data_IF_304557637799
#
_entry.id   IF_304557637799
#
_cell.length_a   1.000
_cell.length_b   1.000
_cell.length_c   1.000
_cell.angle_alpha   90.00
_cell.angle_beta   90.00
_cell.angle_gamma   90.00
#
_symmetry.space_group_name_H-M   'P 1'
#
loop_
_entity.id
_entity.type
_entity.pdbx_description
1 polymer ?
#
# COMPACT_ATOMS: atom_id res chain seq x y z
N UNK A 1 -6.83 19.26 74.21
CA UNK A 1 -7.04 21.03 74.24
C UNK A 1 -7.98 21.65 73.16
N UNK A 2 -9.48 22.00 73.55
CA UNK A 2 -10.53 22.03 72.98
C UNK A 2 -10.05 23.48 71.61
N UNK A 3 -10.65 23.12 71.02
CA UNK A 3 -12.71 24.06 70.55
C UNK A 3 -13.10 23.62 69.15
N UNK A 4 -14.48 23.08 69.44
CA UNK A 4 -15.78 22.84 68.29
C UNK A 4 -16.04 24.03 67.95
N UNK A 5 -16.41 24.38 66.50
CA UNK A 5 -17.62 25.30 66.41
C UNK A 5 -17.78 25.06 65.15
N UNK A 6 -19.40 24.17 64.45
CA UNK A 6 -20.39 24.68 64.09
C UNK A 6 -21.34 25.95 63.37
N UNK A 7 -21.37 25.31 62.36
CA UNK A 7 -22.40 25.83 61.54
C UNK A 7 -23.02 27.87 61.07
N UNK A 8 -23.37 27.46 59.97
CA UNK A 8 -24.99 28.22 59.69
C UNK A 8 -24.23 28.74 58.01
N UNK A 9 -25.65 28.44 56.99
CA UNK A 9 -26.44 28.74 56.46
C UNK A 9 -27.11 30.06 55.79
N UNK A 10 -27.01 29.99 54.30
CA UNK A 10 -27.60 30.81 53.95
C UNK A 10 -27.44 30.89 52.38
N UNK A 11 -28.39 30.88 51.70
CA UNK A 11 -29.64 31.18 51.23
C UNK A 11 -30.07 30.96 49.54
N UNK A 12 -31.16 30.58 49.35
CA UNK A 12 -31.29 29.90 47.56
C UNK A 12 -30.92 31.39 46.37
N UNK A 13 -30.97 30.37 45.58
CA UNK A 13 -31.76 30.87 44.46
C UNK A 13 -32.33 30.04 43.36
N UNK A 14 -33.56 30.03 43.25
CA UNK A 14 -34.27 29.62 41.94
C UNK A 14 -34.19 30.20 40.64
N UNK A 15 -33.58 29.43 39.92
CA UNK A 15 -34.09 30.09 38.58
C UNK A 15 -34.31 28.54 37.47
N UNK A 16 -35.82 28.28 37.55
CA UNK A 16 -36.03 27.79 36.14
C UNK A 16 -35.79 28.09 34.81
N UNK A 17 -35.29 27.03 34.23
CA UNK A 17 -35.03 27.14 32.89
C UNK A 17 -34.50 26.03 31.99
N UNK A 18 -35.61 26.13 31.03
CA UNK A 18 -35.55 25.17 29.75
C UNK A 18 -34.74 24.31 29.29
N UNK A 19 -35.88 23.01 29.21
CA UNK A 19 -35.25 21.44 28.35
C UNK A 19 -34.31 21.90 27.02
N UNK A 20 -33.72 21.15 26.84
CA UNK A 20 -32.72 20.54 25.45
C UNK A 20 -31.50 19.71 26.00
N UNK A 21 -30.93 18.73 25.66
CA UNK A 21 -31.66 17.52 24.63
C UNK A 21 -31.07 16.19 24.69
N UNK A 22 -31.08 15.12 24.63
CA UNK A 22 -30.44 13.90 24.02
C UNK A 22 -29.98 13.63 22.35
N UNK A 23 -29.44 14.47 21.99
CA UNK A 23 -29.36 13.63 20.30
C UNK A 23 -28.18 14.36 19.43
N UNK A 24 -26.78 14.48 20.23
CA UNK A 24 -25.65 15.08 19.69
C UNK A 24 -24.50 14.06 19.60
N UNK A 25 -24.66 12.77 19.05
CA UNK A 25 -23.43 11.74 18.79
C UNK A 25 -23.92 10.90 17.91
N UNK A 26 -24.44 10.74 16.96
CA UNK A 26 -25.34 10.12 15.45
C UNK A 26 -25.06 10.88 14.22
N UNK A 27 -24.44 12.64 14.75
CA UNK A 27 -24.57 13.19 13.31
C UNK A 27 -23.09 13.49 12.97
N UNK A 28 -22.51 12.94 13.50
CA UNK A 28 -20.64 13.63 13.26
C UNK A 28 -20.03 12.07 12.52
N UNK A 29 -20.17 11.03 12.62
CA UNK A 29 -20.25 9.99 11.78
C UNK A 29 -20.51 9.81 10.06
N UNK A 30 -21.39 10.52 10.25
CA UNK A 30 -22.68 10.41 8.81
C UNK A 30 -21.65 11.28 7.77
N UNK A 31 -21.27 12.31 8.23
CA UNK A 31 -20.94 13.50 7.41
C UNK A 31 -19.28 13.42 7.42
N UNK A 32 -18.92 12.72 7.80
CA UNK A 32 -17.88 11.84 7.90
C UNK A 32 -17.53 11.20 6.75
N UNK A 33 -18.27 10.28 6.86
CA UNK A 33 -18.85 8.88 5.64
C UNK A 33 -18.69 9.56 4.65
N UNK A 34 -19.74 10.51 4.25
CA UNK A 34 -20.20 11.01 3.00
C UNK A 34 -19.15 11.75 2.45
N UNK A 35 -18.36 12.77 3.30
CA UNK A 35 -17.06 13.31 3.05
C UNK A 35 -15.56 12.54 2.12
N UNK A 36 -16.10 11.13 2.69
CA UNK A 36 -15.12 10.44 2.18
C UNK A 36 -15.53 9.82 1.37
N UNK A 37 -17.05 9.41 1.01
CA UNK A 37 -17.11 8.83 -0.10
C UNK A 37 -17.13 9.67 -1.29
N UNK A 38 -16.89 10.94 -1.02
CA UNK A 38 -17.24 12.13 -2.08
C UNK A 38 -16.11 12.22 -2.48
N UNK A 39 -14.86 11.82 -1.97
CA UNK A 39 -13.48 12.13 -1.88
C UNK A 39 -13.27 11.23 -2.70
N UNK A 40 -13.60 9.42 -2.38
CA UNK A 40 -13.46 7.91 -2.98
C UNK A 40 -13.74 7.95 -4.58
N UNK A 41 -15.35 8.88 -4.93
CA UNK A 41 -15.85 9.30 -6.14
C UNK A 41 -14.86 10.06 -7.00
N UNK A 42 -14.14 11.34 -6.33
CA UNK A 42 -13.94 12.12 -7.14
C UNK A 42 -11.88 11.49 -7.12
N UNK A 43 -11.73 10.86 -6.51
CA UNK A 43 -10.07 10.27 -6.64
C UNK A 43 -10.41 8.94 -6.79
N UNK A 44 -11.40 8.08 -7.65
CA UNK A 44 -11.65 6.85 -7.42
C UNK A 44 -11.12 5.93 -6.79
N UNK A 45 -10.94 5.93 -5.54
CA UNK A 45 -10.25 5.87 -4.45
C UNK A 45 -11.26 5.09 -3.69
N UNK A 46 -11.98 3.13 -3.83
CA UNK A 46 -12.74 2.87 -3.41
C UNK A 46 -12.93 2.50 -1.67
N UNK A 47 -13.70 2.67 -0.92
CA UNK A 47 -13.31 2.78 0.75
C UNK A 47 -13.61 1.05 1.22
N UNK A 48 -12.43 1.00 1.76
CA UNK A 48 -11.99 -0.28 2.56
C UNK A 48 -12.40 -1.59 1.93
N UNK A 49 -12.75 -2.11 0.39
CA UNK A 49 -12.84 -3.27 -0.07
C UNK A 49 -12.00 -3.01 -1.29
N UNK A 50 -10.80 -2.51 -0.98
CA UNK A 50 -9.84 -2.63 -2.37
C UNK A 50 -8.79 -3.69 -1.86
N UNK A 51 -9.12 -4.54 -0.83
CA UNK A 51 -8.80 -6.03 -0.78
C UNK A 51 -9.70 -7.12 -1.02
N UNK A 52 -9.08 -7.61 -2.10
CA UNK A 52 -9.46 -9.17 -2.69
C UNK A 52 -8.89 -10.04 -2.44
N UNK A 53 -9.35 -11.02 -1.94
CA UNK A 53 -8.98 -12.79 -2.22
C UNK A 53 -9.19 -13.17 -3.90
N UNK A 54 -8.06 -13.41 -4.60
CA UNK A 54 -8.76 -14.02 -5.71
C UNK A 54 -7.70 -15.27 -5.50
N UNK A 55 -8.39 -16.18 -7.21
CA UNK A 55 -7.47 -17.93 -6.72
C UNK A 55 -5.86 -17.40 -6.84
N UNK A 56 -5.34 -16.68 -7.34
CA UNK A 56 -4.00 -16.09 -7.62
C UNK A 56 -3.31 -15.37 -6.23
N UNK A 57 -3.94 -15.11 -5.29
CA UNK A 57 -3.43 -14.23 -4.33
C UNK A 57 -4.42 -12.59 -4.00
N UNK A 58 -3.58 -11.97 -3.14
CA UNK A 58 -3.97 -11.02 -2.37
C UNK A 58 -3.77 -9.52 -3.39
N UNK A 59 -5.58 -9.25 -4.29
CA UNK A 59 -5.92 -8.31 -5.20
C UNK A 59 -5.81 -6.78 -4.50
N UNK A 60 -4.91 -5.92 -4.48
CA UNK A 60 -5.22 -4.48 -3.93
C UNK A 60 -5.15 -3.47 -5.04
N UNK A 61 -6.61 -2.49 -4.93
CA UNK A 61 -6.73 -1.38 -5.34
C UNK A 61 -6.76 -0.28 -5.08
N UNK A 62 -5.68 0.28 -4.94
CA UNK A 62 -5.65 1.83 -4.32
C UNK A 62 -4.25 2.60 -5.07
N UNK A 63 -4.79 4.08 -4.08
CA UNK A 63 -3.79 5.15 -5.13
C UNK A 63 -1.91 4.59 -4.10
N UNK A 64 -1.20 4.57 -4.63
CA UNK A 64 0.07 4.62 -3.95
C UNK A 64 0.49 5.98 -3.59
N UNK A 65 1.39 5.68 -2.95
CA UNK A 65 2.69 6.92 -2.84
C UNK A 65 1.54 8.35 -2.18
N UNK A 66 0.66 8.80 -2.48
CA UNK A 66 -0.26 9.89 -2.31
C UNK A 66 -0.39 10.05 -0.45
N UNK A 67 0.31 11.52 0.04
CA UNK A 67 -0.13 12.02 1.16
C UNK A 67 -1.16 11.88 1.33
N UNK A 68 -1.35 11.53 3.22
CA UNK A 68 -2.45 11.20 3.66
C UNK A 68 -3.54 10.10 3.49
N UNK A 69 -3.17 9.45 2.16
CA UNK A 69 -3.46 7.90 2.35
C UNK A 69 -3.27 7.04 3.26
N UNK A 70 -3.59 5.74 3.75
CA UNK A 70 -3.01 4.96 4.84
C UNK A 70 -2.37 4.04 3.63
N UNK A 71 -0.88 3.78 4.88
CA UNK A 71 -0.13 3.08 3.43
C UNK A 71 -0.28 1.78 3.10
N UNK A 72 0.13 0.87 2.42
CA UNK A 72 -0.14 -0.77 2.19
C UNK A 72 0.08 -1.09 3.04
N UNK A 73 0.90 -0.87 3.87
CA UNK A 73 1.31 -1.83 5.09
C UNK A 73 0.01 -1.69 5.92
N UNK A 74 -0.63 -0.25 5.95
CA UNK A 74 -1.99 -0.63 7.15
C UNK A 74 -3.15 -1.32 6.42
N UNK A 75 -3.14 -1.46 5.02
CA UNK A 75 -4.13 -1.82 4.50
C UNK A 75 -4.32 -3.72 4.33
N UNK A 76 -3.01 -3.92 4.45
CA UNK A 76 -2.92 -5.23 3.97
C UNK A 76 -1.88 -6.13 5.24
N UNK A 77 -2.26 -5.57 6.38
CA UNK A 77 -1.49 -5.95 7.64
C UNK A 77 -2.37 -7.29 7.87
N UNK A 78 -1.55 -8.24 8.15
CA UNK A 78 -2.44 -9.80 8.68
C UNK A 78 -2.93 -10.40 7.77
N UNK A 79 -3.14 -10.09 5.93
CA UNK A 79 -4.12 -10.59 5.42
C UNK A 79 -2.99 -11.46 4.24
N UNK A 80 -1.59 -11.53 4.00
CA UNK A 80 -0.78 -12.30 3.31
C UNK A 80 -0.36 -13.64 4.13
N UNK A 81 -0.21 -13.82 5.44
CA UNK A 81 -0.24 -14.67 6.43
C UNK A 81 1.19 -15.84 6.40
N UNK A 82 2.33 -14.15 6.18
CA UNK A 82 3.14 -14.70 6.05
C UNK A 82 4.67 -14.19 7.14
N UNK A 83 5.55 -14.58 7.32
CA UNK A 83 6.52 -14.07 8.19
C UNK A 83 6.83 -12.92 8.04
N UNK A 84 7.32 -11.99 9.40
CA UNK A 84 7.63 -10.63 9.13
C UNK A 84 6.84 -9.78 7.83
N UNK A 85 5.52 -10.13 7.48
CA UNK A 85 4.73 -9.02 6.76
C UNK A 85 5.17 -8.03 6.30
N UNK A 86 4.79 -6.78 7.94
CA UNK A 86 5.11 -5.60 7.77
C UNK A 86 5.99 -5.30 6.92
N UNK A 87 7.56 -6.42 7.33
CA UNK A 87 8.46 -5.70 6.30
C UNK A 87 8.86 -5.71 5.11
N UNK A 88 8.00 -6.84 4.51
CA UNK A 88 7.86 -6.77 3.50
C UNK A 88 6.81 -5.73 2.60
N UNK A 89 5.73 -5.57 3.25
CA UNK A 89 5.05 -4.53 3.04
C UNK A 89 5.87 -2.99 3.00
N UNK A 90 6.43 -3.00 3.82
CA UNK A 90 6.98 -1.57 4.18
C UNK A 90 8.49 -1.46 2.49
N UNK A 91 9.06 -2.88 2.45
CA UNK A 91 10.09 -2.94 1.67
C UNK A 91 9.46 -2.35 0.07
N UNK A 92 8.17 -3.01 -0.04
CA UNK A 92 7.53 -2.74 -1.67
C UNK A 92 7.08 -1.45 -1.67
N UNK A 93 6.52 -0.77 -0.43
CA UNK A 93 5.95 0.64 -0.52
C UNK A 93 7.19 1.71 -0.70
N UNK A 94 8.47 1.09 -0.24
CA UNK A 94 9.64 2.18 -0.48
C UNK A 94 9.58 1.84 -1.82
N UNK A 95 10.02 0.81 -2.32
CA UNK A 95 10.26 0.71 -3.93
C UNK A 95 9.43 0.70 -4.43
N UNK A 96 8.37 1.12 -4.25
CA UNK A 96 7.23 1.74 -4.87
C UNK A 96 7.10 2.99 -5.35
N UNK A 97 7.35 3.69 -4.34
CA UNK A 97 7.69 5.39 -4.05
C UNK A 97 8.89 5.87 -4.22
N UNK A 98 9.87 5.09 -4.87
CA UNK A 98 10.96 5.44 -4.88
C UNK A 98 10.67 6.43 -6.10
N UNK A 99 11.63 7.79 -6.25
CA UNK A 99 11.86 8.66 -7.36
C UNK A 99 12.90 8.37 -8.09
N UNK A 100 12.76 8.42 -9.61
CA UNK A 100 13.47 8.36 -10.58
C UNK A 100 14.40 8.53 -10.45
N UNK A 101 16.09 7.75 -10.68
CA UNK A 101 17.07 8.23 -10.29
C UNK A 101 17.66 9.08 -11.82
N UNK A 102 16.91 9.03 -12.66
CA UNK A 102 17.35 9.77 -14.05
C UNK A 102 16.41 10.52 -14.47
N UNK A 103 15.57 10.64 -13.94
CA UNK A 103 14.43 11.26 -14.06
C UNK A 103 13.50 10.65 -15.45
N UNK A 104 13.66 9.20 -16.00
CA UNK A 104 13.18 9.27 -16.88
C UNK A 104 12.72 7.02 -16.52
N UNK A 105 12.28 7.18 -15.52
CA UNK A 105 12.11 6.20 -14.83
C UNK A 105 13.15 4.94 -14.57
N UNK A 106 14.23 5.15 -14.50
CA UNK A 106 14.96 3.99 -13.90
C UNK A 106 15.33 4.57 -12.58
N UNK A 107 15.38 3.14 -11.97
CA UNK A 107 15.77 2.50 -10.41
C UNK A 107 17.19 1.86 -10.51
N UNK A 108 18.08 2.20 -9.79
CA UNK A 108 19.22 1.66 -9.52
C UNK A 108 19.19 0.73 -8.33
N UNK A 109 19.42 -0.50 -8.28
CA UNK A 109 19.15 -1.79 -7.11
C UNK A 109 20.15 -1.07 -6.25
N UNK A 110 21.08 -0.80 -6.32
CA UNK A 110 22.02 -0.26 -5.20
C UNK A 110 21.80 0.07 -3.99
N UNK A 111 20.69 1.28 -3.95
CA UNK A 111 20.11 2.22 -3.12
C UNK A 111 19.49 1.24 -2.05
N UNK A 112 19.23 0.11 -2.55
CA UNK A 112 18.50 -0.89 -1.31
C UNK A 112 19.19 -1.53 -0.68
N UNK A 113 20.88 -1.42 -1.26
CA UNK A 113 21.51 -2.39 0.15
C UNK A 113 20.83 -3.73 0.13
N UNK A 114 21.25 -4.27 1.55
CA UNK A 114 21.00 -5.16 2.15
C UNK A 114 19.90 -5.92 2.17
N UNK A 115 18.62 -5.42 1.50
CA UNK A 115 17.12 -5.55 0.94
C UNK A 115 16.86 -5.91 -0.17
N UNK A 116 17.85 -5.57 -1.02
CA UNK A 116 17.77 -6.06 -2.34
C UNK A 116 19.14 -7.39 -2.80
N UNK A 117 18.95 -8.49 -3.54
CA UNK A 117 19.79 -9.26 -3.74
C UNK A 117 20.79 -9.32 -4.07
N UNK A 118 22.26 -9.83 -4.29
CA UNK A 118 23.75 -9.87 -5.11
C UNK A 118 23.68 -10.89 -5.30
N UNK A 119 23.60 -11.69 -6.87
CA UNK A 119 22.85 -10.65 -7.86
C UNK A 119 21.93 -10.63 -7.86
N UNK A 120 21.06 -9.57 -8.62
CA UNK A 120 19.61 -9.45 -8.73
C UNK A 120 19.27 -9.96 -10.27
N UNK A 121 18.16 -9.99 -10.26
CA UNK A 121 17.73 -10.61 -11.29
C UNK A 121 16.65 -9.39 -12.48
N UNK A 122 17.05 -8.82 -13.27
CA UNK A 122 15.95 -8.23 -14.07
C UNK A 122 15.89 -8.74 -15.34
N UNK A 123 14.54 -8.24 -15.62
CA UNK A 123 14.11 -8.74 -17.45
C UNK A 123 13.29 -7.34 -17.76
N UNK A 124 12.76 -7.86 -18.87
CA UNK A 124 11.42 -7.21 -20.25
C UNK A 124 11.00 -8.56 -21.08
N UNK A 125 9.46 -8.29 -20.47
CA UNK A 125 8.86 -9.36 -21.08
C UNK A 125 7.93 -8.51 -22.25
N UNK A 126 7.89 -8.82 -23.23
CA UNK A 126 7.32 -8.74 -24.15
C UNK A 126 5.14 -9.54 -24.15
N UNK A 127 4.15 -8.87 -23.54
CA UNK A 127 3.47 -9.80 -23.71
C UNK A 127 1.84 -8.95 -24.91
N UNK A 128 1.37 -10.13 -25.08
CA UNK A 128 0.15 -9.82 -26.39
C UNK A 128 -0.95 -10.12 -25.46
N UNK A 129 -1.50 -9.68 -25.22
CA UNK A 129 -2.99 -9.50 -25.09
C UNK A 129 -3.64 -10.41 -23.69
N UNK A 130 -2.66 -10.20 -22.40
CA UNK A 130 -3.19 -10.95 -21.54
C UNK A 130 -4.58 -10.06 -21.04
N UNK A 131 -5.76 -10.73 -20.30
CA UNK A 131 -6.87 -10.24 -20.30
C UNK A 131 -6.91 -9.10 -18.61
N UNK A 132 -5.66 -9.93 -17.65
CA UNK A 132 -6.10 -9.69 -16.52
C UNK A 132 -4.35 -9.43 -15.86
N UNK A 133 -4.09 -8.80 -14.87
CA UNK A 133 -2.91 -8.76 -14.00
C UNK A 133 -2.10 -10.32 -13.80
N UNK A 134 -1.10 -10.51 -13.86
CA UNK A 134 -0.60 -11.92 -13.49
C UNK A 134 -0.16 -12.87 -14.29
N UNK A 135 -1.35 -12.77 -15.44
CA UNK A 135 -1.46 -13.89 -16.83
C UNK A 135 -0.84 -14.55 -17.53
N UNK A 136 0.40 -13.48 -17.57
CA UNK A 136 1.62 -14.00 -18.28
C UNK A 136 2.94 -14.31 -17.71
N UNK A 137 3.53 -15.70 -18.55
CA UNK A 137 4.90 -15.78 -17.88
C UNK A 137 6.10 -14.84 -17.67
N UNK A 138 6.77 -14.84 -16.49
CA UNK A 138 7.69 -14.34 -16.24
C UNK A 138 8.80 -14.76 -15.65
N UNK A 139 9.54 -14.81 -16.66
CA UNK A 139 11.16 -14.97 -16.38
C UNK A 139 12.39 -14.09 -16.63
N UNK A 140 12.72 -13.79 -15.62
CA UNK A 140 14.45 -12.71 -15.95
C UNK A 140 14.84 -13.00 -16.97
N UNK A 141 15.38 -12.39 -17.80
CA UNK A 141 16.85 -12.16 -18.98
C UNK A 141 17.88 -12.56 -18.70
N UNK A 142 18.52 -12.16 -17.15
CA UNK A 142 19.85 -12.09 -16.84
C UNK A 142 19.96 -11.63 -15.17
N UNK A 143 20.63 -12.07 -14.66
CA UNK A 143 21.51 -11.73 -13.15
C UNK A 143 22.27 -10.84 -13.14
N UNK A 144 22.61 -9.78 -12.63
CA UNK A 144 23.75 -8.77 -12.71
C UNK A 144 23.67 -8.46 -11.43
N UNK A 145 25.15 -7.93 -10.92
CA UNK A 145 26.15 -7.51 -9.92
C UNK A 145 24.83 -6.17 -9.30
N UNK A 146 24.75 -6.38 -8.23
CA UNK A 146 23.35 -5.71 -7.58
C UNK A 146 23.33 -4.03 -8.17
N UNK A 147 25.13 -3.59 -8.11
CA UNK A 147 25.61 -2.01 -8.34
C UNK A 147 25.69 -1.83 -9.81
N UNK A 148 24.83 -2.50 -10.84
CA UNK A 148 24.69 -2.85 -12.34
C UNK A 148 23.62 -3.26 -12.70
N UNK A 149 22.88 -3.39 -11.66
CA UNK A 149 21.34 -3.52 -12.01
C UNK A 149 20.29 -2.27 -11.78
N UNK A 150 19.53 -2.04 -12.85
CA UNK A 150 18.38 -1.42 -12.96
C UNK A 150 17.19 -1.80 -13.24
N UNK A 151 15.75 -0.93 -12.58
CA UNK A 151 14.93 -1.61 -13.47
C UNK A 151 13.98 -0.39 -14.11
N UNK A 152 13.47 -0.29 -14.65
CA UNK A 152 12.58 0.74 -15.47
C UNK A 152 11.49 0.91 -15.32
N UNK A 153 11.10 1.78 -14.14
CA UNK A 153 10.05 1.95 -14.00
C UNK A 153 8.67 3.08 -14.90
N UNK A 154 8.87 3.00 -15.68
CA UNK A 154 7.95 4.10 -16.51
C UNK A 154 6.72 3.77 -16.75
N UNK A 155 5.74 4.69 -16.62
CA UNK A 155 5.10 4.64 -16.62
C UNK A 155 3.64 4.72 -15.27
N UNK A 156 5.11 4.22 -13.82
CA UNK A 156 4.89 4.46 -12.11
C UNK A 156 5.00 5.70 -11.88
N UNK A 157 5.08 6.48 -11.85
CA UNK A 157 4.95 7.69 -11.20
C UNK A 157 4.82 7.74 -9.93
N UNK A 158 5.07 8.01 -8.40
CA UNK A 158 4.65 8.27 -7.59
C UNK A 158 3.96 9.15 -7.08
N UNK A 159 4.06 10.43 -8.09
CA UNK A 159 2.96 11.52 -8.38
C UNK A 159 1.78 11.01 -9.51
N UNK A 160 1.63 10.01 -9.70
CA UNK A 160 0.25 9.68 -10.62
C UNK A 160 -0.58 9.78 -9.75
N UNK A 161 -2.14 10.48 -10.42
CA UNK A 161 -2.89 10.70 -9.74
C UNK A 161 -4.15 9.35 -10.21
N UNK A 162 -3.55 8.61 -10.62
CA UNK A 162 -4.24 7.02 -11.05
C UNK A 162 -3.85 6.57 -10.31
N UNK A 163 -4.94 5.25 -9.78
CA UNK A 163 -4.79 4.65 -8.90
C UNK A 163 -4.23 3.28 -9.24
N UNK A 164 -3.43 2.74 -8.54
CA UNK A 164 -1.95 1.43 -9.25
C UNK A 164 -3.27 0.44 -8.63
N UNK A 165 -3.13 -1.48 -9.36
CA UNK A 165 -3.84 -2.46 -8.86
C UNK A 165 -2.35 -3.46 -8.52
N UNK A 166 -2.38 -3.99 -6.89
CA UNK A 166 -1.48 -4.34 -6.77
C UNK A 166 -1.77 -6.15 -6.69
N UNK A 167 -1.18 -7.17 -7.45
CA UNK A 167 -1.42 -8.78 -6.99
C UNK A 167 -0.69 -9.19 -6.27
N UNK A 168 -0.49 -9.85 -4.97
CA UNK A 168 0.07 -10.47 -4.06
C UNK A 168 -0.06 -11.72 -4.14
N UNK A 169 0.92 -12.58 -4.94
CA UNK A 169 1.05 -13.94 -4.86
C UNK A 169 2.18 -14.46 -4.19
N UNK A 170 1.78 -15.32 -3.25
CA UNK A 170 2.25 -16.29 -2.16
C UNK A 170 2.64 -17.02 -2.80
N UNK A 171 3.92 -17.24 -3.60
CA UNK A 171 4.10 -18.77 -3.88
C UNK A 171 4.53 -19.60 -2.73
N UNK A 172 5.37 -19.20 -1.87
CA UNK A 172 5.85 -20.37 -0.90
C UNK A 172 5.84 -19.33 0.76
N UNK A 173 5.72 -19.82 2.01
CA UNK A 173 5.84 -19.10 2.94
C UNK A 173 7.26 -18.13 3.21
N UNK A 174 8.07 -18.60 2.00
CA UNK A 174 9.13 -17.53 1.96
C UNK A 174 9.70 -16.99 0.62
N UNK A 175 8.39 -17.41 -0.46
CA UNK A 175 8.68 -16.52 -1.46
C UNK A 175 7.47 -15.79 -2.03
N UNK A 176 7.68 -14.47 -2.17
CA UNK A 176 5.96 -13.88 -2.85
C UNK A 176 6.55 -12.65 -4.05
N UNK A 177 5.62 -13.15 -5.02
CA UNK A 177 5.67 -11.81 -5.89
C UNK A 177 4.79 -11.26 -5.67
N UNK A 178 4.66 -9.86 -6.47
CA UNK A 178 3.81 -8.69 -6.53
C UNK A 178 3.87 -8.26 -7.28
N UNK A 179 2.54 -8.60 -8.36
CA UNK A 179 2.82 -7.71 -9.63
C UNK A 179 1.76 -6.22 -9.46
N UNK A 180 2.29 -5.57 -10.58
CA UNK A 180 1.48 -3.99 -9.96
C UNK A 180 1.73 -3.82 -11.53
N UNK A 181 0.42 -2.74 -11.74
CA UNK A 181 0.04 -2.24 -13.03
C UNK A 181 -0.73 -1.04 -12.67
N UNK A 182 -1.28 0.05 -13.65
CA UNK A 182 -2.25 0.67 -13.63
C UNK A 182 -3.59 0.67 -13.84
N UNK A 183 -3.63 -0.69 -13.95
CA UNK A 183 -5.16 -1.49 -14.46
C UNK A 183 -4.80 -2.68 -14.01
N UNK A 184 -6.31 -3.82 -13.53
CA UNK A 184 -6.14 -4.79 -13.50
C UNK A 184 -6.24 -5.33 -14.79
N UNK A 185 -7.02 -4.61 -15.64
CA UNK A 185 -7.26 -5.50 -17.03
C UNK A 185 -6.84 -4.73 -18.16
N UNK A 186 -6.28 -5.28 -19.36
CA UNK A 186 -5.06 -4.91 -19.71
C UNK A 186 -4.12 -4.18 -19.19
N UNK A 187 -3.00 -5.00 -18.77
CA UNK A 187 -1.85 -4.59 -17.37
C UNK A 187 -1.01 -4.07 -18.08
N UNK A 188 -0.84 -3.48 -19.32
CA UNK A 188 0.16 -2.68 -20.30
C UNK A 188 1.18 -2.03 -18.87
N UNK A 189 2.21 -1.55 -18.86
CA UNK A 189 3.56 -1.10 -18.29
C UNK A 189 3.19 -1.64 -16.88
N UNK A 190 3.14 -3.07 -17.00
CA UNK A 190 2.89 -3.83 -15.38
C UNK A 190 4.68 -4.30 -14.93
N UNK A 191 4.40 -4.02 -13.91
CA UNK A 191 5.89 -4.79 -13.13
C UNK A 191 5.55 -5.61 -12.12
N UNK A 192 6.81 -6.57 -12.26
CA UNK A 192 7.08 -7.47 -11.22
C UNK A 192 8.10 -7.37 -9.98
N UNK A 193 7.36 -7.32 -9.04
CA UNK A 193 8.70 -7.31 -7.49
C UNK A 193 8.86 -8.83 -6.85
N UNK A 194 9.90 -9.58 -7.36
CA UNK A 194 10.09 -10.60 -6.66
C UNK A 194 10.93 -10.89 -5.16
N UNK A 195 10.51 -11.47 -3.99
CA UNK A 195 10.98 -10.94 -2.89
C UNK A 195 11.25 -12.74 -2.15
N UNK A 196 12.07 -12.68 -1.74
CA UNK A 196 12.59 -14.14 -0.77
C UNK A 196 12.98 -13.65 0.59
N UNK A 197 12.62 -14.55 1.27
CA UNK A 197 12.90 -14.45 3.10
C UNK A 197 14.18 -15.07 3.21
N UNK A 198 15.50 -14.39 3.49
CA UNK A 198 16.47 -14.76 3.96
C UNK A 198 17.16 -14.54 5.08
N UNK A 199 17.31 -15.51 5.75
CA UNK A 199 18.05 -15.31 7.27
C UNK A 199 16.94 -14.56 7.87
N UNK A 200 15.83 -14.82 7.89
CA UNK A 200 14.98 -14.00 8.65
C UNK A 200 14.66 -12.46 7.96
N UNK A 201 14.78 -11.71 7.38
CA UNK A 201 14.98 -10.48 6.26
C UNK A 201 14.32 -10.70 5.00
N UNK A 202 13.40 -10.22 4.80
CA UNK A 202 12.45 -10.10 2.98
C UNK A 202 13.42 -9.84 2.56
N UNK A 203 14.34 -10.02 0.94
CA UNK A 203 15.23 -9.48 0.52
C UNK A 203 14.64 -9.25 -0.83
N UNK A 204 14.32 -8.19 -1.51
CA UNK A 204 14.10 -8.26 -3.17
C UNK A 204 15.16 -8.56 -4.50
N UNK A 205 14.34 -9.41 -5.41
CA UNK A 205 15.61 -10.69 -5.79
C UNK A 205 15.42 -10.18 -7.27
N UNK A 206 14.41 -10.06 -7.60
CA UNK A 206 14.25 -9.43 -9.25
C UNK A 206 12.86 -8.51 -9.36
N UNK A 207 13.46 -8.28 -10.30
CA UNK A 207 12.49 -6.85 -11.32
C UNK A 207 12.25 -7.10 -12.34
N UNK A 208 11.05 -7.37 -12.98
CA UNK A 208 11.00 -7.28 -14.22
C UNK A 208 9.52 -6.75 -15.10
N UNK A 209 10.21 -6.08 -15.97
CA UNK A 209 9.03 -4.61 -16.64
C UNK A 209 8.41 -5.35 -17.81
N UNK A 210 7.28 -5.20 -17.97
CA UNK A 210 6.45 -5.24 -19.45
C UNK A 210 5.88 -4.81 -20.31
N UNK A 211 6.51 -4.84 -21.33
CA UNK A 211 5.79 -3.74 -22.33
C UNK A 211 5.22 -4.56 -23.41
N UNK A 212 4.09 -3.39 -23.76
CA UNK A 212 3.11 -4.04 -25.02
C UNK A 212 3.60 -4.32 -26.22
N UNK A 213 3.29 -5.12 -27.23
CA UNK A 213 4.09 -5.66 -28.32
C UNK A 213 2.98 -4.71 -29.54
#
# INVERSE_FOLDING_TARGET
MRITLTSALCGALIIAGLTAGPSTLAHASGQQSVLRDIGGMLTGAKPDDSVQRTERGLLLETRHCVEGQAPVSALMRGRLGIAQEESLLALFERILCARSDDGMGQLNIARFGGEAADPFATGLVFYSGSQQLGEWPVEPEGESPRDEAYISMLGLSPDSPIGGVSLWDVQAPSRVRVWFAPFLHMPSDAMTYDFELRGGRWVWVAGIASVRM
#
